data_IF_461770768788
#
_entry.id   IF_461770768788
#
_cell.length_a   1.000
_cell.length_b   1.000
_cell.length_c   1.000
_cell.angle_alpha   90.00
_cell.angle_beta   90.00
_cell.angle_gamma   90.00
#
_symmetry.space_group_name_H-M   'P 1'
#
loop_
_entity.id
_entity.type
_entity.pdbx_description
1 polymer ?
#
# COMPACT_ATOMS: atom_id res chain seq x y z
N UNK A 1 -16.57 -6.70 -0.18
CA UNK A 1 -17.17 -5.18 -0.06
C UNK A 1 -18.42 -5.32 0.48
N UNK A 2 -19.61 -6.09 -0.45
CA UNK A 2 -21.35 -6.71 -0.45
C UNK A 2 -21.47 -7.12 1.21
N UNK A 3 -20.34 -8.27 1.80
CA UNK A 3 -20.94 -8.57 3.39
C UNK A 3 -20.47 -7.52 4.45
N UNK A 4 -19.62 -6.52 4.26
CA UNK A 4 -19.29 -4.89 5.06
C UNK A 4 -20.37 -4.13 4.90
N UNK A 5 -20.95 -4.03 3.33
CA UNK A 5 -22.12 -2.87 3.60
C UNK A 5 -23.23 -3.42 4.24
N UNK A 6 -23.66 -4.86 4.25
CA UNK A 6 -24.56 -5.49 4.78
C UNK A 6 -25.19 -5.02 6.24
N UNK A 7 -23.53 -4.33 6.79
CA UNK A 7 -23.54 -4.29 8.47
C UNK A 7 -24.10 -2.57 8.32
N UNK A 8 -24.74 -2.81 9.79
CA UNK A 8 -25.32 -1.58 9.66
C UNK A 8 -24.19 -0.17 10.74
N UNK A 9 -23.16 -0.97 11.28
CA UNK A 9 -22.04 0.42 11.96
C UNK A 9 -21.26 0.86 10.68
N UNK A 10 -21.28 2.55 10.61
CA UNK A 10 -20.45 2.76 10.08
C UNK A 10 -18.77 2.15 10.71
N UNK A 11 -17.27 2.39 10.02
CA UNK A 11 -16.18 2.02 9.94
C UNK A 11 -15.73 3.43 10.28
N UNK A 12 -14.35 3.00 11.52
CA UNK A 12 -13.59 4.21 12.19
C UNK A 12 -12.46 3.98 11.26
N UNK A 13 -12.02 3.18 10.57
CA UNK A 13 -11.11 2.51 9.88
C UNK A 13 -10.93 1.86 8.63
N UNK A 14 -10.48 2.08 7.43
CA UNK A 14 -9.66 0.94 6.83
C UNK A 14 -8.33 0.77 6.30
N UNK A 15 -7.84 -0.60 6.92
CA UNK A 15 -6.87 -0.89 6.82
C UNK A 15 -6.01 -1.49 5.57
N UNK A 16 -5.50 -1.10 4.67
CA UNK A 16 -5.19 -1.78 3.68
C UNK A 16 -3.81 -2.46 4.13
N UNK A 17 -3.51 -3.88 4.60
CA UNK A 17 -2.28 -4.34 4.87
C UNK A 17 -1.79 -5.43 3.79
N UNK A 18 -2.91 -5.92 3.56
CA UNK A 18 -2.70 -7.19 2.64
C UNK A 18 -1.78 -6.84 1.75
N UNK A 19 -0.74 -7.66 1.21
CA UNK A 19 -0.17 -7.82 -0.23
C UNK A 19 0.82 -8.98 -0.50
N UNK A 20 1.68 -8.92 -1.47
CA UNK A 20 2.31 -10.01 -1.62
C UNK A 20 3.22 -9.21 -2.33
N UNK A 21 4.84 -9.90 -2.38
CA UNK A 21 6.16 -9.28 -2.33
C UNK A 21 6.79 -9.85 -3.12
N UNK A 22 7.97 -9.90 -4.20
CA UNK A 22 8.72 -10.62 -4.78
C UNK A 22 8.64 -11.83 -5.59
N UNK A 23 7.59 -11.66 -5.79
CA UNK A 23 6.78 -12.95 -6.98
C UNK A 23 7.86 -13.30 -7.80
N UNK A 24 8.77 -14.33 -7.95
CA UNK A 24 9.96 -14.88 -8.72
C UNK A 24 9.49 -14.33 -10.03
N UNK A 25 8.47 -15.46 -10.75
CA UNK A 25 8.26 -14.96 -12.20
C UNK A 25 7.07 -14.07 -12.38
N UNK A 26 6.72 -13.80 -13.76
CA UNK A 26 5.52 -12.71 -14.10
C UNK A 26 4.38 -13.65 -14.09
N UNK A 27 3.11 -13.15 -13.01
CA UNK A 27 2.11 -13.58 -12.95
C UNK A 27 0.98 -12.21 -12.93
N UNK A 28 -0.43 -12.59 -13.78
CA UNK A 28 -1.09 -11.31 -14.34
C UNK A 28 -2.27 -11.73 -13.27
N UNK A 29 -3.10 -11.18 -13.06
CA UNK A 29 -4.46 -10.84 -12.58
C UNK A 29 -5.33 -9.94 -13.52
N UNK A 30 -6.72 -10.39 -14.16
CA UNK A 30 -7.46 -9.41 -14.83
C UNK A 30 -6.71 -8.89 -15.71
N UNK A 31 -5.35 -8.98 -16.45
CA UNK A 31 -4.58 -8.57 -17.17
C UNK A 31 -3.83 -7.32 -16.54
N UNK A 32 -3.47 -7.55 -15.06
CA UNK A 32 -2.39 -6.76 -14.58
C UNK A 32 -1.09 -7.49 -13.75
N UNK A 33 -0.55 -6.99 -14.11
CA UNK A 33 0.36 -7.99 -13.31
C UNK A 33 0.64 -7.74 -11.47
N UNK A 34 0.85 -8.92 -11.18
CA UNK A 34 -0.38 -9.49 -9.88
C UNK A 34 0.54 -9.03 -8.64
N UNK A 35 1.53 -7.90 -8.51
CA UNK A 35 1.88 -7.16 -7.49
C UNK A 35 1.21 -6.18 -7.67
N UNK A 36 0.67 -5.61 -8.81
CA UNK A 36 0.08 -4.66 -9.00
C UNK A 36 -1.47 -4.43 -8.96
N UNK A 37 -1.94 -5.70 -9.25
CA UNK A 37 -3.01 -6.09 -8.89
C UNK A 37 -3.28 -6.17 -7.57
N UNK A 38 -2.51 -6.93 -6.77
CA UNK A 38 -2.94 -7.19 -5.47
C UNK A 38 -2.40 -6.35 -4.03
N UNK A 39 -1.54 -5.76 -4.28
CA UNK A 39 -1.37 -4.97 -3.25
C UNK A 39 -1.76 -3.37 -3.94
N UNK A 40 -2.29 -3.23 -5.00
CA UNK A 40 -3.01 -2.05 -5.41
C UNK A 40 -4.26 -1.66 -5.53
N UNK A 41 -4.79 -2.40 -6.89
CA UNK A 41 -6.62 -2.56 -7.02
C UNK A 41 -7.11 -3.34 -6.17
N UNK A 42 -6.52 -4.32 -5.38
CA UNK A 42 -7.61 -4.84 -4.51
C UNK A 42 -7.71 -3.68 -3.15
N UNK A 43 -6.80 -2.91 -2.91
CA UNK A 43 -7.01 -1.96 -2.46
C UNK A 43 -7.71 -1.00 -2.57
N UNK A 44 -7.47 -0.55 -3.57
CA UNK A 44 -8.90 0.65 -4.70
C UNK A 44 -10.03 -0.08 -4.46
N UNK A 45 -10.54 -1.62 -5.09
CA UNK A 45 -11.77 -2.07 -4.77
C UNK A 45 -11.97 -1.39 -3.62
N UNK A 46 -11.63 -2.17 -2.06
CA UNK A 46 -11.90 -2.22 -1.36
C UNK A 46 -11.92 -0.88 -0.43
N UNK A 47 -11.73 0.16 -0.91
CA UNK A 47 -11.57 1.41 -0.30
C UNK A 47 -12.93 2.02 -1.27
N UNK A 48 -12.76 2.03 -2.24
CA UNK A 48 -13.71 2.88 -2.87
C UNK A 48 -15.34 2.10 -2.77
N UNK A 49 -15.23 0.94 -2.96
CA UNK A 49 -16.62 0.07 -2.81
C UNK A 49 -17.16 0.64 -0.98
N UNK A 50 -16.59 1.01 -0.07
CA UNK A 50 -16.69 1.32 1.20
C UNK A 50 -16.59 2.58 1.65
N UNK A 51 -16.07 3.28 0.99
CA UNK A 51 -16.48 4.71 1.37
C UNK A 51 -17.82 5.62 2.14
N UNK A 52 -18.66 5.07 1.01
CA UNK A 52 -20.16 5.52 1.91
C UNK A 52 -20.26 4.94 3.32
N UNK A 53 -19.35 3.91 3.92
CA UNK A 53 -19.24 3.19 5.13
C UNK A 53 -18.43 3.91 5.98
N UNK A 54 -17.55 4.50 5.94
CA UNK A 54 -16.56 5.53 6.17
C UNK A 54 -17.33 6.04 6.89
N UNK A 55 -16.53 6.16 8.18
CA UNK A 55 -17.43 7.14 9.22
C UNK A 55 -16.90 9.33 9.37
N UNK A 56 -17.64 9.84 9.55
CA UNK A 56 -17.02 10.89 9.60
C UNK A 56 -16.71 11.73 11.12
N UNK A 57 -15.41 11.55 11.81
CA UNK A 57 -14.23 11.57 11.55
C UNK A 57 -14.06 9.79 10.85
N UNK A 58 -13.51 9.68 10.33
CA UNK A 58 -12.57 8.19 9.39
C UNK A 58 -11.32 7.85 8.81
N UNK A 59 -10.53 6.91 8.87
CA UNK A 59 -9.45 6.85 8.74
C UNK A 59 -9.14 5.81 7.32
N UNK A 60 -8.43 6.06 6.80
CA UNK A 60 -8.19 4.83 5.61
C UNK A 60 -6.26 5.49 6.01
N UNK A 61 -5.51 3.95 5.87
CA UNK A 61 -4.49 3.72 6.26
C UNK A 61 -3.73 2.55 5.38
N UNK A 62 -2.99 2.76 4.42
CA UNK A 62 -2.54 1.93 3.37
C UNK A 62 -1.02 1.55 3.60
N UNK A 63 -0.73 0.48 3.54
CA UNK A 63 0.50 0.01 3.72
C UNK A 63 0.88 -0.03 2.37
N UNK A 64 2.14 1.20 2.39
CA UNK A 64 3.33 1.07 1.45
C UNK A 64 4.88 0.54 1.82
N UNK A 65 5.73 0.71 1.19
CA UNK A 65 7.18 0.69 1.80
C UNK A 65 8.15 1.07 1.48
N UNK A 66 9.19 1.07 1.88
CA UNK A 66 10.63 1.81 1.14
C UNK A 66 11.04 1.17 -0.31
N UNK A 67 10.54 -0.12 -0.50
CA UNK A 67 10.68 -0.12 -1.80
C UNK A 67 9.95 0.12 -2.83
N UNK A 68 9.43 1.51 -2.18
CA UNK A 68 8.69 2.18 -3.67
C UNK A 68 9.43 3.51 -4.31
N UNK A 69 11.06 3.31 -3.73
CA UNK A 69 12.38 4.02 -3.84
C UNK A 69 12.66 2.94 -5.63
N UNK A 70 12.16 1.43 -5.24
CA UNK A 70 13.17 0.70 -6.62
C UNK A 70 12.01 0.77 -8.21
N UNK A 71 10.64 1.61 -7.53
CA UNK A 71 9.56 1.83 -8.87
C UNK A 71 10.77 2.31 -10.01
N UNK A 72 9.83 1.93 -11.50
CA UNK A 72 10.35 2.22 -12.47
C UNK A 72 10.96 3.89 -12.38
N UNK A 73 11.41 4.45 -13.30
CA UNK A 73 11.85 5.98 -13.60
C UNK A 73 10.38 6.37 -13.89
N UNK A 74 9.69 5.94 -14.43
CA UNK A 74 8.81 6.42 -15.09
C UNK A 74 7.31 6.51 -13.99
N UNK A 75 7.55 5.81 -12.72
CA UNK A 75 6.72 5.60 -11.75
C UNK A 75 5.64 4.45 -11.94
N UNK A 76 4.79 4.97 -12.65
CA UNK A 76 3.95 3.33 -13.41
C UNK A 76 4.01 2.83 -14.74
N UNK A 77 4.69 2.28 -15.18
CA UNK A 77 4.45 2.04 -16.93
C UNK A 77 3.31 1.53 -17.34
N UNK A 78 2.16 2.34 -17.57
CA UNK A 78 1.12 2.74 -17.87
C UNK A 78 0.71 1.24 -19.91
N UNK A 79 2.02 1.43 -20.05
CA UNK A 79 2.15 0.87 -21.07
C UNK A 79 2.21 -0.38 -21.02
N UNK A 80 2.50 -1.09 -19.91
CA UNK A 80 3.35 -2.43 -18.99
C UNK A 80 2.71 -2.44 -17.82
N UNK A 81 0.95 -2.72 -17.68
CA UNK A 81 0.62 -2.88 -16.95
C UNK A 81 0.66 -4.14 -16.27
N UNK A 82 0.82 -5.23 -17.43
CA UNK A 82 0.96 -6.53 -17.65
C UNK A 82 2.08 -6.92 -16.89
N UNK A 83 3.02 -6.25 -16.56
CA UNK A 83 4.32 -6.56 -16.48
C UNK A 83 5.40 -7.71 -17.46
N UNK A 84 4.58 -7.47 -18.48
CA UNK A 84 5.44 -8.85 -18.84
C UNK A 84 6.77 -8.90 -19.91
N UNK A 85 7.00 -6.90 -19.58
CA UNK A 85 8.57 -6.50 -20.57
C UNK A 85 9.09 -6.16 -19.40
N UNK A 86 10.18 -6.97 -19.31
CA UNK A 86 11.45 -6.29 -18.45
C UNK A 86 11.01 -6.67 -16.87
N UNK A 87 10.07 -7.62 -16.75
CA UNK A 87 9.80 -8.05 -15.52
C UNK A 87 11.10 -8.26 -14.26
N UNK A 88 11.18 -7.47 -13.36
CA UNK A 88 12.25 -7.60 -12.04
C UNK A 88 11.32 -7.86 -10.70
N UNK A 89 11.19 -8.91 -10.08
CA UNK A 89 10.47 -9.02 -8.72
C UNK A 89 10.50 -7.68 -8.25
N UNK A 90 11.29 -7.28 -7.45
CA UNK A 90 11.37 -6.23 -6.42
C UNK A 90 11.13 -4.82 -7.39
N UNK A 91 11.59 -4.64 -8.54
CA UNK A 91 11.09 -3.79 -9.54
C UNK A 91 9.36 -3.16 -9.75
N UNK A 92 9.06 -4.54 -9.92
CA UNK A 92 7.48 -4.71 -10.22
C UNK A 92 6.55 -4.36 -8.68
N UNK A 93 7.66 -4.83 -7.53
CA UNK A 93 6.62 -4.84 -6.28
C UNK A 93 7.08 -3.41 -5.84
N UNK A 94 8.22 -2.68 -5.69
CA UNK A 94 8.58 -1.17 -5.96
C UNK A 94 7.47 -0.71 -6.58
N UNK A 95 7.33 -0.62 -8.31
CA UNK A 95 5.60 -0.18 -8.55
C UNK A 95 4.50 -0.11 -7.56
N UNK A 96 4.06 -1.25 -7.09
CA UNK A 96 3.00 -1.09 -6.18
C UNK A 96 3.06 -1.00 -5.02
N UNK A 97 3.66 -0.47 -4.80
CA UNK A 97 4.14 0.47 -3.26
C UNK A 97 3.92 1.90 -3.76
N UNK A 98 5.07 1.97 -4.62
CA UNK A 98 4.42 3.47 -5.06
C UNK A 98 3.11 3.76 -5.66
N UNK A 99 1.84 3.06 -6.35
CA UNK A 99 1.07 3.14 -6.72
C UNK A 99 0.26 3.46 -5.39
N UNK A 100 0.52 2.67 -3.91
CA UNK A 100 -0.23 2.84 -2.96
C UNK A 100 -0.05 4.23 -2.57
N UNK A 101 1.30 4.85 -2.79
CA UNK A 101 1.27 6.01 -2.12
C UNK A 101 0.54 7.14 -2.70
N UNK A 102 0.67 7.08 -3.93
CA UNK A 102 0.20 7.73 -5.07
C UNK A 102 -1.62 7.90 -5.08
N UNK A 103 -2.03 6.66 -4.80
CA UNK A 103 -3.36 6.76 -4.74
C UNK A 103 -3.96 7.19 -2.98
N UNK A 104 -3.11 7.03 -2.02
CA UNK A 104 -3.30 7.80 -0.92
C UNK A 104 -3.25 9.02 -0.59
N UNK A 105 -2.56 9.53 -1.83
CA UNK A 105 -2.47 11.36 -2.02
C UNK A 105 -3.88 11.37 -2.80
N UNK A 106 -4.07 10.79 -3.74
CA UNK A 106 -5.27 11.04 -4.66
C UNK A 106 -6.88 10.74 -3.76
N UNK A 107 -6.71 10.10 -2.90
CA UNK A 107 -7.63 9.72 -2.25
C UNK A 107 -7.82 10.64 -1.10
N UNK A 108 -6.77 11.15 -0.59
CA UNK A 108 -7.01 12.29 0.71
C UNK A 108 -7.31 13.63 0.16
N UNK A 109 -6.84 14.26 -1.38
CA UNK A 109 -7.57 15.10 -2.14
C UNK A 109 -9.09 15.03 -2.40
N UNK A 110 -9.39 13.96 -2.58
CA UNK A 110 -10.77 13.49 -2.98
C UNK A 110 -11.80 13.80 -1.95
N UNK A 111 -11.06 13.12 -0.58
CA UNK A 111 -11.94 12.84 0.50
C UNK A 111 -12.32 14.35 1.10
N UNK A 112 -11.71 15.50 0.90
CA UNK A 112 -11.85 16.95 1.14
C UNK A 112 -11.62 17.25 2.29
N UNK A 113 -13.13 18.40 2.85
CA UNK A 113 -13.10 18.50 4.34
C UNK A 113 -14.25 18.06 4.82
N UNK A 114 -14.25 16.50 4.37
CA UNK A 114 -15.37 15.58 5.27
C UNK A 114 -14.89 14.94 6.88
N UNK A 115 -13.72 15.47 7.33
CA UNK A 115 -13.32 15.05 8.26
C UNK A 115 -12.50 13.39 8.36
N UNK A 116 -12.52 12.78 6.65
CA UNK A 116 -12.01 11.83 6.69
C UNK A 116 -10.70 11.91 6.30
N UNK A 117 -9.50 11.16 6.25
CA UNK A 117 -8.68 11.13 6.25
C UNK A 117 -7.88 10.02 5.73
N UNK A 118 -6.82 10.07 4.70
CA UNK A 118 -6.15 8.83 4.29
C UNK A 118 -4.46 9.45 4.25
N UNK A 119 -3.68 7.68 4.88
CA UNK A 119 -2.46 7.73 4.94
C UNK A 119 -1.63 6.57 4.69
N UNK A 120 -0.64 6.90 4.45
CA UNK A 120 0.20 5.39 4.22
C UNK A 120 1.57 5.44 4.82
N UNK A 121 2.23 4.74 4.99
CA UNK A 121 3.04 4.31 6.11
C UNK A 121 4.14 2.90 5.09
N UNK A 122 5.48 2.56 5.78
CA UNK A 122 6.41 2.14 5.78
C UNK A 122 6.37 1.30 7.20
N UNK A 123 6.26 -0.30 7.16
CA UNK A 123 6.29 -1.01 8.51
C UNK A 123 7.28 -1.02 8.83
N UNK A 124 8.55 -1.10 8.09
CA UNK A 124 9.87 -1.62 8.81
C UNK A 124 10.02 -3.14 7.87
N UNK A 125 11.09 -3.64 7.90
CA UNK A 125 11.29 -4.98 7.69
C UNK A 125 10.92 -5.83 8.93
N UNK A 126 10.19 -6.55 8.37
CA UNK A 126 9.28 -7.58 9.78
C UNK A 126 9.93 -9.25 9.26
N UNK A 127 10.31 -9.46 10.87
CA UNK A 127 10.25 -10.91 10.85
C UNK A 127 9.52 -11.73 10.44
N UNK A 128 8.87 -11.53 9.13
CA UNK A 128 7.30 -12.64 8.60
C UNK A 128 7.79 -13.01 7.60
N UNK A 129 7.73 -14.66 7.63
CA UNK A 129 7.89 -15.88 6.75
C UNK A 129 9.18 -14.97 5.62
N UNK A 130 9.75 -14.10 5.57
CA UNK A 130 10.85 -13.79 4.66
C UNK A 130 11.94 -14.53 4.77
N UNK A 131 12.20 -15.74 5.88
CA UNK A 131 13.51 -16.74 5.69
C UNK A 131 12.91 -17.31 5.49
N UNK A 132 12.05 -17.98 5.24
CA UNK A 132 11.32 -19.64 4.37
C UNK A 132 12.00 -19.77 3.49
N UNK A 133 12.33 -19.03 2.68
CA UNK A 133 12.91 -18.91 1.15
C UNK A 133 14.33 -19.69 0.98
N UNK A 134 15.01 -19.02 2.08
CA UNK A 134 16.97 -19.07 2.52
C UNK A 134 17.25 -19.84 2.55
N UNK A 135 18.04 -20.81 1.50
CA UNK A 135 19.03 -21.52 2.00
C UNK A 135 19.49 -21.74 3.58
N UNK A 136 19.29 -22.94 4.29
CA UNK A 136 19.63 -23.06 5.44
C UNK A 136 20.65 -22.30 6.27
N UNK A 137 21.87 -22.25 5.89
CA UNK A 137 22.97 -21.30 6.48
C UNK A 137 22.74 -20.30 6.72
N UNK A 138 21.93 -19.28 5.43
CA UNK A 138 21.87 -18.29 5.35
C UNK A 138 20.47 -17.83 5.74
N UNK A 139 19.53 -18.56 6.56
CA UNK A 139 18.23 -18.53 7.49
C UNK A 139 18.84 -18.56 8.61
N UNK A 140 19.80 -19.42 8.95
CA UNK A 140 20.31 -19.72 10.58
C UNK A 140 21.02 -18.46 11.22
N UNK A 141 21.82 -17.69 9.96
CA UNK A 141 22.52 -16.27 9.88
C UNK A 141 21.67 -14.92 10.65
N UNK A 142 20.70 -15.23 8.99
CA UNK A 142 19.31 -14.06 9.51
C UNK A 142 18.53 -13.97 11.15
N UNK A 143 18.37 -16.02 11.65
CA UNK A 143 17.49 -16.18 12.12
C UNK A 143 18.74 -15.24 13.84
N UNK A 144 20.21 -15.54 13.70
CA UNK A 144 20.82 -14.79 14.71
C UNK A 144 21.01 -12.98 14.81
N UNK A 145 21.02 -12.50 13.15
CA UNK A 145 20.96 -11.33 13.39
C UNK A 145 19.15 -10.76 12.93
N UNK A 146 18.46 -11.27 13.67
CA UNK A 146 16.98 -10.83 13.22
C UNK A 146 16.45 -9.77 14.46
N UNK A 147 17.12 -10.25 16.06
CA UNK A 147 16.43 -9.27 16.52
C UNK A 147 17.00 -8.21 16.63
N UNK A 148 18.28 -7.62 16.05
CA UNK A 148 18.85 -6.46 15.82
C UNK A 148 18.40 -5.70 14.28
N UNK A 149 17.48 -6.48 13.32
CA UNK A 149 17.63 -5.92 12.37
C UNK A 149 16.52 -6.00 11.88
N UNK A 150 15.38 -6.52 12.49
CA UNK A 150 14.18 -7.14 11.63
C UNK A 150 13.35 -6.60 12.86
N UNK A 151 12.21 -6.23 12.66
CA UNK A 151 11.07 -5.76 13.95
C UNK A 151 9.85 -7.17 13.40
N UNK A 152 9.39 -7.08 15.10
CA UNK A 152 8.61 -7.91 15.48
C UNK A 152 7.32 -7.87 14.51
N UNK A 153 6.45 -8.25 14.90
CA UNK A 153 4.97 -8.26 14.31
C UNK A 153 4.36 -6.91 15.29
N UNK A 154 4.56 -6.87 16.39
CA UNK A 154 3.84 -5.45 16.80
C UNK A 154 4.56 -4.05 16.54
N UNK A 155 5.62 -4.32 16.92
CA UNK A 155 6.64 -3.01 16.32
C UNK A 155 6.22 -2.77 14.81
N UNK A 156 5.97 -3.73 13.68
CA UNK A 156 5.82 -3.47 12.48
C UNK A 156 3.79 -3.48 12.28
N UNK A 157 3.61 -3.38 13.19
CA UNK A 157 1.99 -2.82 13.69
C UNK A 157 1.73 -1.58 14.15
N UNK A 158 2.34 -1.20 14.60
CA UNK A 158 3.04 0.32 15.11
C UNK A 158 2.24 1.27 15.01
N UNK A 159 2.89 1.54 13.62
CA UNK A 159 3.01 2.79 12.64
C UNK A 159 0.96 2.61 12.26
N UNK A 160 0.78 1.29 11.64
CA UNK A 160 -0.51 1.10 11.17
C UNK A 160 -1.68 1.69 12.50
N UNK A 161 -1.26 0.93 13.68
CA UNK A 161 -2.06 1.57 14.72
C UNK A 161 -2.06 2.92 15.33
N UNK A 162 -0.79 3.97 15.18
CA UNK A 162 -0.51 4.85 15.18
C UNK A 162 -1.45 6.34 14.29
N UNK A 163 -1.54 5.70 12.84
CA UNK A 163 -2.18 6.17 11.82
C UNK A 163 -3.56 5.67 12.15
N UNK A 164 -4.32 4.53 12.41
CA UNK A 164 -5.73 4.25 12.56
C UNK A 164 -6.21 4.96 13.50
N UNK A 165 -5.76 4.91 14.58
CA UNK A 165 -6.14 5.39 16.15
C UNK A 165 -5.67 6.76 17.05
N UNK A 166 -4.29 7.39 16.24
CA UNK A 166 -4.09 8.50 17.77
C UNK A 166 -4.73 9.90 16.99
N UNK A 167 -4.99 10.35 18.12
CA UNK A 167 -5.39 11.86 18.01
C UNK A 167 -4.58 12.96 17.32
N UNK A 168 -3.20 12.91 17.45
CA UNK A 168 -2.11 13.42 16.86
C UNK A 168 -1.91 13.57 15.70
N UNK A 169 -2.85 12.63 14.48
CA UNK A 169 -2.49 12.49 13.35
C UNK A 169 -4.23 12.48 12.81
N UNK A 170 -5.30 12.89 13.40
CA UNK A 170 -6.62 12.78 12.76
C UNK A 170 -6.92 13.83 12.02
N UNK A 171 -6.01 14.59 11.41
CA UNK A 171 -6.55 15.95 10.41
C UNK A 171 -5.46 15.77 9.65
N UNK A 172 -4.34 14.81 9.10
CA UNK A 172 -3.41 14.60 8.44
C UNK A 172 -3.84 13.73 7.44
N UNK A 173 -3.36 14.28 6.13
CA UNK A 173 -3.82 13.51 5.24
C UNK A 173 -2.79 13.66 4.18
N UNK A 174 -2.61 12.28 3.39
CA UNK A 174 -1.99 12.57 1.97
C UNK A 174 -0.43 12.16 2.52
N UNK A 175 -0.24 11.94 4.03
CA UNK A 175 1.31 11.86 4.20
C UNK A 175 1.84 10.20 4.31
N UNK A 176 2.84 10.08 4.42
CA UNK A 176 3.56 8.85 4.23
C UNK A 176 4.58 8.60 5.76
N UNK A 177 4.84 8.19 6.20
CA UNK A 177 4.83 7.45 7.56
C UNK A 177 5.91 6.65 7.92
N UNK A 178 6.63 6.55 8.51
CA UNK A 178 7.76 5.48 9.15
C UNK A 178 7.88 5.69 10.41
N UNK A 179 7.80 4.50 11.42
CA UNK A 179 8.45 4.35 12.81
C UNK A 179 7.60 5.49 13.74
N UNK A 180 6.01 5.87 13.23
CA UNK A 180 5.07 6.61 13.71
C UNK A 180 5.58 7.79 13.39
N UNK A 181 6.22 8.43 12.30
CA UNK A 181 6.66 9.51 12.06
C UNK A 181 6.76 9.97 10.90
N UNK A 182 6.34 11.22 10.52
CA UNK A 182 6.18 11.68 9.16
C UNK A 182 7.50 11.25 8.65
N UNK A 183 7.39 11.00 6.96
CA UNK A 183 8.34 10.31 6.58
C UNK A 183 9.23 10.77 4.98
N UNK A 184 10.13 11.27 4.76
CA UNK A 184 9.92 11.39 2.95
C UNK A 184 10.14 9.86 1.93
N UNK A 185 9.48 10.69 0.68
CA UNK A 185 9.16 9.72 -0.10
C UNK A 185 9.74 10.25 -1.70
N UNK A 186 10.04 9.77 -2.68
CA UNK A 186 10.54 9.93 -3.78
C UNK A 186 9.97 11.60 -4.46
N UNK A 187 10.53 12.31 -5.18
CA UNK A 187 9.75 12.99 -6.00
C UNK A 187 8.72 12.80 -6.74
N UNK A 188 8.62 11.41 -7.73
CA UNK A 188 7.64 10.73 -8.11
C UNK A 188 6.45 10.44 -7.77
N UNK A 189 6.55 9.85 -5.93
CA UNK A 189 5.56 9.87 -5.10
C UNK A 189 4.84 11.07 -5.02
N UNK A 190 5.14 12.31 -4.87
CA UNK A 190 4.58 13.05 -4.94
C UNK A 190 3.98 14.19 -6.52
N UNK A 191 4.01 13.01 -7.33
CA UNK A 191 3.20 13.80 -8.56
C UNK A 191 1.49 13.40 -8.78
N UNK A 192 0.98 14.43 -8.44
CA UNK A 192 -0.39 14.59 -8.65
C UNK A 192 -0.89 14.45 -9.78
N UNK A 193 -0.17 14.51 -11.04
CA UNK A 193 -1.24 13.91 -12.29
C UNK A 193 -0.56 12.87 -12.54
N UNK A 194 0.47 12.44 -12.11
CA UNK A 194 0.20 10.73 -12.01
C UNK A 194 -0.49 9.96 -11.28
N UNK A 195 -0.74 10.69 -10.23
CA UNK A 195 -1.53 10.25 -9.35
C UNK A 195 -3.13 9.90 -9.45
N UNK A 196 -3.49 11.43 -9.84
CA UNK A 196 -5.06 11.51 -10.77
C UNK A 196 -4.60 10.25 -12.03
N UNK A 197 -4.43 10.20 -12.81
CA UNK A 197 -3.92 9.21 -13.86
C UNK A 197 -3.90 7.51 -13.49
N UNK A 198 -3.19 7.72 -12.74
CA UNK A 198 -3.37 6.06 -11.87
C UNK A 198 -4.27 5.51 -11.31
N UNK A 199 -5.48 6.90 -10.85
CA UNK A 199 -6.95 6.51 -9.82
C UNK A 199 -7.50 6.21 -11.34
N UNK A 200 -7.64 7.26 -12.64
CA UNK A 200 -8.36 7.10 -13.57
C UNK A 200 -7.92 5.73 -14.25
N UNK A 201 -6.80 5.00 -14.46
CA UNK A 201 -6.55 3.78 -14.72
C UNK A 201 -7.07 1.87 -14.37
N UNK A 202 -7.43 2.82 -12.72
CA UNK A 202 -7.98 2.18 -12.08
C UNK A 202 -9.30 1.47 -12.02
N UNK A 203 -9.93 3.01 -12.17
CA UNK A 203 -11.68 2.89 -12.31
C UNK A 203 -11.64 2.29 -13.35
N UNK A 204 -11.16 2.73 -14.56
CA UNK A 204 -11.76 1.58 -16.11
C UNK A 204 -11.34 0.30 -15.94
N UNK A 205 -9.96 -0.37 -14.80
CA UNK A 205 -9.73 -1.35 -14.84
C UNK A 205 -11.17 -1.97 -13.62
N UNK A 206 -11.56 -1.46 -12.70
CA UNK A 206 -12.79 -2.03 -12.00
C UNK A 206 -13.91 -2.19 -12.59
N UNK A 207 -14.14 -1.42 -13.57
CA UNK A 207 -15.15 -1.10 -14.29
C UNK A 207 -15.69 -2.38 -15.25
N UNK A 208 -14.21 -3.33 -15.77
CA UNK A 208 -14.49 -3.79 -16.39
C UNK A 208 -14.34 -5.56 -15.79
N UNK A 209 -14.39 -6.03 -14.79
CA UNK A 209 -14.16 -6.62 -13.79
C UNK A 209 -15.12 -6.79 -12.59
#
# INVERSE_FOLDING_TARGET
VAAVKAGAAPLDAIICNAGVMAIPEPRQAFGWELHLFTNHIGHFILVTGLLDRLASPGRVVVTASNAHRRAPAAGIEFDNLTGVRGYEPMRAYGQSKLANILFTRELGRRLGTKGQTANTLHPGVISTGITRTLPGLAQAAMRMASPLVLKTAAQGAATQCYLAASPAVASVTGAYYADCNPSETTPIARDMTLAAKLWAESEALVARI
#
